data_IF_021810247722
#
_entry.id   IF_021810247722
#
_cell.length_a   1.000
_cell.length_b   1.000
_cell.length_c   1.000
_cell.angle_alpha   90.00
_cell.angle_beta   90.00
_cell.angle_gamma   90.00
#
_symmetry.space_group_name_H-M   'P 1'
#
loop_
_entity.id
_entity.type
_entity.pdbx_description
1 polymer ?
#
# COMPACT_ATOMS: atom_id res chain seq x y z
N UNK A 1 -25.11 15.22 -1.10
CA UNK A 1 -24.23 13.79 -1.14
C UNK A 1 -23.11 13.65 -1.69
N UNK A 2 -21.90 13.08 -1.04
CA UNK A 2 -20.76 12.90 -2.11
C UNK A 2 -20.62 11.62 -3.01
N UNK A 3 -20.04 12.81 -4.10
CA UNK A 3 -19.69 11.24 -5.01
C UNK A 3 -18.72 10.23 -4.88
N UNK A 4 -19.02 9.13 -4.89
CA UNK A 4 -18.09 8.22 -4.51
C UNK A 4 -16.41 8.24 -5.27
N UNK A 5 -16.03 8.13 -4.34
CA UNK A 5 -14.26 8.24 -4.67
C UNK A 5 -13.82 7.31 -3.38
N UNK A 6 -13.61 5.98 -3.91
CA UNK A 6 -12.76 5.25 -2.99
C UNK A 6 -12.15 4.23 -4.06
N UNK A 7 -10.99 3.83 -3.05
CA UNK A 7 -10.28 2.69 -3.64
C UNK A 7 -9.61 1.52 -2.64
N UNK A 8 -9.05 0.58 -3.22
CA UNK A 8 -8.38 -0.51 -2.34
C UNK A 8 -6.98 -0.31 -3.17
N UNK A 9 -5.96 -0.45 -2.43
CA UNK A 9 -4.84 -1.05 -3.21
C UNK A 9 -3.71 -1.63 -2.24
N UNK A 10 -3.46 -2.70 -2.73
CA UNK A 10 -2.26 -3.74 -1.56
C UNK A 10 -0.81 -3.55 -2.51
N UNK A 11 -0.17 -3.68 -1.45
CA UNK A 11 1.12 -3.57 -2.08
C UNK A 11 2.53 -2.92 -1.01
N UNK A 12 3.34 -2.89 -0.88
CA UNK A 12 4.65 -2.68 -0.15
C UNK A 12 4.78 -1.05 0.30
N UNK A 13 4.28 -0.66 1.49
CA UNK A 13 4.66 0.37 1.89
C UNK A 13 6.09 0.95 2.27
N UNK A 14 6.78 1.76 1.53
CA UNK A 14 8.06 1.99 1.84
C UNK A 14 8.18 3.43 1.66
N UNK A 15 9.11 4.08 1.94
CA UNK A 15 9.85 5.80 2.23
C UNK A 15 9.12 6.11 2.85
N UNK A 16 8.94 5.86 4.16
CA UNK A 16 7.76 6.79 5.29
C UNK A 16 8.59 7.57 6.02
N UNK A 17 7.71 8.93 5.93
CA UNK A 17 8.27 10.45 6.68
C UNK A 17 6.92 10.58 7.23
N UNK A 18 7.35 11.17 8.21
CA UNK A 18 6.04 11.53 9.41
C UNK A 18 6.57 12.85 9.75
N UNK A 19 5.65 13.59 10.38
CA UNK A 19 5.71 14.73 11.04
C UNK A 19 4.77 15.22 12.07
N UNK A 20 4.40 15.89 12.86
CA UNK A 20 3.16 16.20 14.13
C UNK A 20 2.07 16.25 13.36
N UNK A 21 1.85 16.82 11.89
CA UNK A 21 0.49 16.13 11.14
C UNK A 21 -0.08 15.70 10.54
N UNK A 22 0.69 14.40 10.29
CA UNK A 22 0.89 13.57 9.03
C UNK A 22 2.17 12.67 8.78
N UNK A 23 1.77 11.45 7.74
CA UNK A 23 2.78 11.00 7.48
C UNK A 23 1.89 10.61 5.78
N UNK A 24 3.56 10.68 5.37
CA UNK A 24 3.71 10.03 3.58
C UNK A 24 4.42 8.84 3.70
N UNK A 25 3.80 8.38 2.67
CA UNK A 25 4.78 7.00 2.57
C UNK A 25 4.22 6.81 0.74
N UNK A 26 4.94 5.79 0.17
CA UNK A 26 4.45 4.99 -1.18
C UNK A 26 4.56 3.71 -1.05
N UNK A 27 3.25 3.37 -1.68
CA UNK A 27 2.44 1.83 -1.90
C UNK A 27 3.14 1.49 -3.38
N UNK A 28 4.01 0.51 -3.50
CA UNK A 28 4.33 -0.39 -4.77
C UNK A 28 3.28 -1.10 -4.63
N UNK A 29 2.89 -1.19 -5.99
CA UNK A 29 1.81 -2.62 -6.25
C UNK A 29 1.98 -2.98 -7.81
N UNK A 30 2.22 -4.74 -7.49
CA UNK A 30 2.76 -5.26 -8.83
C UNK A 30 1.83 -6.07 -9.16
N UNK A 31 1.43 -5.91 -10.08
CA UNK A 31 0.86 -7.15 -11.89
C UNK A 31 1.62 -8.23 -12.54
N UNK A 32 0.82 -8.84 -12.44
CA UNK A 32 1.82 -10.07 -13.12
C UNK A 32 0.94 -9.91 -14.19
N UNK A 33 1.03 -10.78 -15.22
CA UNK A 33 0.23 -10.63 -16.94
C UNK A 33 1.04 -11.39 -17.74
N UNK A 34 0.18 -12.21 -18.36
CA UNK A 34 0.79 -12.73 -19.42
C UNK A 34 0.08 -11.93 -20.72
N UNK A 35 1.67 -11.67 -21.85
CA UNK A 35 1.38 -10.72 -22.56
C UNK A 35 0.72 -11.68 -24.41
N UNK A 36 0.30 -10.92 -25.49
CA UNK A 36 0.00 -11.60 -26.28
C UNK A 36 0.53 -12.73 -26.87
N UNK A 37 2.11 -12.89 -26.66
CA UNK A 37 3.11 -13.74 -27.36
C UNK A 37 3.44 -14.84 -25.88
N UNK A 38 2.59 -14.81 -25.00
CA UNK A 38 2.82 -15.76 -24.06
C UNK A 38 3.53 -15.71 -22.73
N UNK A 39 4.63 -14.67 -23.07
CA UNK A 39 5.33 -13.94 -21.79
C UNK A 39 4.82 -13.39 -20.77
N UNK A 40 5.55 -14.27 -19.60
CA UNK A 40 5.00 -13.70 -18.28
C UNK A 40 5.89 -12.29 -17.66
N UNK A 41 4.97 -11.11 -18.02
CA UNK A 41 5.64 -10.42 -17.38
C UNK A 41 5.01 -9.55 -15.66
N UNK A 42 5.56 -8.49 -15.53
CA UNK A 42 5.17 -7.60 -14.32
C UNK A 42 5.36 -6.08 -14.31
N UNK A 43 4.23 -5.38 -14.16
CA UNK A 43 4.36 -4.16 -13.99
C UNK A 43 4.38 -3.77 -12.90
N UNK A 44 4.88 -2.54 -12.43
CA UNK A 44 5.21 -1.90 -11.03
C UNK A 44 4.74 -0.76 -11.42
N UNK A 45 3.41 0.02 -9.95
CA UNK A 45 3.02 1.00 -10.64
C UNK A 45 3.18 1.33 -8.48
N UNK A 46 3.67 3.11 -8.48
CA UNK A 46 3.93 3.41 -7.41
C UNK A 46 3.09 4.51 -7.41
N UNK A 47 2.28 4.40 -5.71
CA UNK A 47 1.62 5.82 -5.54
C UNK A 47 1.74 6.24 -4.07
N UNK A 48 1.89 7.61 -4.52
CA UNK A 48 2.19 8.56 -2.91
C UNK A 48 0.57 8.21 -2.33
N UNK A 49 1.06 7.88 -0.79
CA UNK A 49 -0.18 7.96 0.14
C UNK A 49 0.21 8.92 1.03
N UNK A 50 -0.94 9.62 1.88
CA UNK A 50 -0.86 10.42 2.78
C UNK A 50 -1.61 9.61 4.20
N UNK A 51 -1.50 9.87 5.45
CA UNK A 51 -2.02 9.60 6.48
C UNK A 51 -2.30 10.32 7.34
N UNK A 52 -3.20 10.66 8.21
CA UNK A 52 -3.59 12.20 9.21
C UNK A 52 -3.94 11.15 10.74
N UNK A 53 -3.59 11.66 11.75
CA UNK A 53 -4.30 12.00 12.66
C UNK A 53 -3.67 10.34 13.36
N UNK A 54 -4.60 9.44 13.97
CA UNK A 54 -4.67 8.60 14.70
C UNK A 54 -3.99 7.15 13.45
N UNK A 55 -4.27 7.19 12.27
CA UNK A 55 -3.46 6.68 11.40
C UNK A 55 -2.43 6.69 11.24
N UNK A 56 -1.73 7.85 11.73
CA UNK A 56 -0.36 8.57 11.04
C UNK A 56 0.47 8.07 12.06
N UNK A 57 -0.19 8.12 13.28
CA UNK A 57 0.28 7.42 14.62
C UNK A 57 0.70 5.82 14.12
N UNK A 58 -0.71 4.93 14.34
CA UNK A 58 -0.11 3.45 13.85
C UNK A 58 0.97 3.01 12.98
N UNK A 59 1.09 4.19 11.50
CA UNK A 59 2.29 4.04 10.54
C UNK A 59 3.39 4.14 11.08
N UNK A 60 3.59 5.68 12.07
CA UNK A 60 4.78 5.49 13.13
C UNK A 60 5.46 4.21 13.26
N UNK A 61 4.15 3.23 14.64
CA UNK A 61 4.64 2.47 14.86
C UNK A 61 5.39 1.09 14.50
N UNK A 62 4.81 0.93 13.15
CA UNK A 62 4.81 0.07 12.44
C UNK A 62 6.16 0.36 11.90
N UNK A 63 6.34 1.36 11.32
CA UNK A 63 7.69 2.02 10.86
C UNK A 63 9.07 2.26 11.36
N UNK A 64 8.51 2.30 12.48
CA UNK A 64 9.94 2.24 14.04
C UNK A 64 10.71 0.78 14.00
N UNK A 65 10.22 0.12 13.48
CA UNK A 65 10.97 -1.43 13.57
C UNK A 65 11.53 -1.77 12.18
N UNK A 66 10.39 -1.00 11.01
CA UNK A 66 10.92 -1.80 9.96
C UNK A 66 10.69 -0.75 8.57
N UNK A 67 11.48 -0.71 7.78
CA UNK A 67 11.43 0.09 6.40
C UNK A 67 10.40 0.19 5.25
N UNK A 68 9.95 -1.52 5.55
CA UNK A 68 8.98 -2.09 4.38
C UNK A 68 8.16 -2.70 5.13
N UNK A 69 6.77 -2.40 4.58
CA UNK A 69 5.63 -3.08 5.10
C UNK A 69 4.89 -3.53 4.08
N UNK A 70 4.39 -5.02 4.26
CA UNK A 70 2.76 -5.06 3.00
C UNK A 70 1.51 -4.77 3.95
N UNK A 71 0.79 -4.02 2.96
CA UNK A 71 -0.62 -3.40 3.42
C UNK A 71 -1.65 -3.15 2.55
N UNK A 72 -2.85 -2.91 2.79
CA UNK A 72 -3.74 -3.01 2.21
C UNK A 72 -4.16 -1.69 2.84
N UNK A 73 -4.26 -0.83 1.56
CA UNK A 73 -4.82 0.56 1.84
C UNK A 73 -6.56 0.49 1.41
N UNK A 74 -7.21 1.63 2.21
CA UNK A 74 -8.92 1.84 1.56
C UNK A 74 -8.85 3.52 1.93
N UNK A 75 -8.59 4.04 0.73
CA UNK A 75 -8.82 5.37 1.21
C UNK A 75 -9.57 5.92 -0.31
N UNK A 76 -8.99 7.52 -0.10
CA UNK A 76 -9.82 7.91 -1.56
C UNK A 76 -8.51 8.91 -2.38
N UNK A 77 -8.65 9.24 -3.47
CA UNK A 77 -8.06 10.23 -4.47
C UNK A 77 -7.93 11.39 -4.23
N UNK A 78 -7.24 12.30 -4.02
CA UNK A 78 -7.30 13.54 -3.72
C UNK A 78 -5.93 14.16 -4.74
N UNK A 79 -6.11 15.52 -5.49
CA UNK A 79 -5.06 16.23 -6.31
C UNK A 79 -4.69 17.31 -5.76
N UNK A 80 -3.72 17.32 -5.01
CA UNK A 80 -3.13 18.51 -4.39
C UNK A 80 -2.64 19.49 -5.96
N UNK A 81 -2.85 20.68 -5.43
CA UNK A 81 -2.77 21.73 -6.49
C UNK A 81 -1.74 22.73 -5.34
N UNK A 82 -0.64 23.15 -6.39
CA UNK A 82 0.20 24.08 -5.84
C UNK A 82 0.78 25.06 -6.83
N UNK A 83 1.29 26.51 -6.70
CA UNK A 83 2.09 27.04 -7.81
C UNK A 83 3.53 27.20 -7.59
N UNK A 84 4.42 26.81 -8.57
CA UNK A 84 6.17 26.64 -8.44
C UNK A 84 6.52 28.24 -7.75
N UNK A 85 7.88 27.70 -8.02
CA UNK A 85 8.69 29.06 -7.69
C UNK A 85 8.53 29.96 -8.89
N UNK A 86 8.30 29.47 -10.32
CA UNK A 86 8.37 30.49 -11.57
C UNK A 86 6.61 30.91 -11.86
N UNK A 87 5.58 30.58 -10.44
CA UNK A 87 4.22 30.67 -11.26
C UNK A 87 3.66 29.93 -11.79
N UNK A 88 3.86 28.69 -12.31
CA UNK A 88 3.36 27.58 -12.76
C UNK A 88 2.47 26.93 -11.73
N UNK A 89 1.17 26.30 -12.38
CA UNK A 89 0.31 25.40 -11.60
C UNK A 89 1.08 24.11 -12.03
N UNK A 90 1.61 23.32 -10.53
CA UNK A 90 1.50 22.03 -10.52
C UNK A 90 0.23 21.07 -9.83
N UNK A 91 0.04 19.80 -10.01
CA UNK A 91 -0.69 18.88 -9.43
C UNK A 91 -0.21 17.68 -9.49
N UNK A 92 -0.42 16.86 -8.15
CA UNK A 92 -0.66 15.66 -7.93
C UNK A 92 -1.68 14.80 -7.13
N UNK A 93 -1.52 13.85 -7.73
CA UNK A 93 -2.81 12.59 -7.40
C UNK A 93 -2.22 11.81 -6.51
N UNK A 94 -2.59 11.93 -5.05
CA UNK A 94 -2.34 11.16 -3.74
C UNK A 94 -3.70 10.26 -2.91
N UNK A 95 -3.41 9.22 -2.72
CA UNK A 95 -4.02 8.35 -1.87
C UNK A 95 -4.20 8.81 -0.56
N UNK A 96 -5.68 9.27 -0.03
CA UNK A 96 -5.56 9.66 1.06
C UNK A 96 -6.14 8.27 1.73
N UNK A 97 -5.45 7.36 2.82
CA UNK A 97 -5.80 6.93 3.35
C UNK A 97 -6.37 7.04 4.56
N UNK A 98 -7.78 6.50 4.48
CA UNK A 98 -8.78 6.45 5.33
C UNK A 98 -8.78 5.11 6.66
N UNK A 99 -8.52 3.66 5.73
CA UNK A 99 -8.28 2.70 6.70
C UNK A 99 -7.12 1.38 6.41
N UNK A 100 -5.91 1.74 6.97
CA UNK A 100 -4.95 0.32 6.26
C UNK A 100 -4.55 -0.78 7.02
N UNK A 101 -4.84 -1.84 6.63
CA UNK A 101 -4.41 -3.04 7.50
C UNK A 101 -2.87 -3.73 7.21
N UNK A 102 -2.29 -4.41 8.06
CA UNK A 102 -1.17 -4.18 8.19
C UNK A 102 -0.99 -6.00 7.82
N UNK A 103 -0.63 -6.32 6.94
CA UNK A 103 -0.21 -7.82 6.61
C UNK A 103 0.40 -8.48 7.29
N UNK A 104 0.31 -9.98 7.83
CA UNK A 104 1.49 -10.11 8.90
C UNK A 104 2.77 -10.76 8.29
N UNK A 105 3.49 -10.54 8.74
CA UNK A 105 5.19 -10.77 8.28
C UNK A 105 4.85 -11.82 8.53
N UNK A 106 5.80 -12.56 7.13
CA UNK A 106 5.83 -14.00 7.59
C UNK A 106 7.17 -13.76 8.19
N UNK A 107 7.23 -15.09 9.31
CA UNK A 107 8.20 -15.90 9.30
C UNK A 107 8.90 -16.70 8.45
N UNK A 108 10.43 -16.21 8.43
CA UNK A 108 11.23 -17.20 7.60
C UNK A 108 10.60 -18.33 7.73
N UNK A 109 9.59 -18.92 6.79
CA UNK A 109 9.51 -20.11 7.60
C UNK A 109 8.62 -20.83 6.43
N UNK A 110 9.02 -20.29 6.97
CA UNK A 110 8.13 -20.66 6.34
C UNK A 110 8.12 -20.94 5.07
N UNK A 111 8.15 -20.94 5.39
CA UNK A 111 7.82 -21.08 4.82
C UNK A 111 7.61 -21.43 3.72
N UNK A 112 7.67 -21.82 3.81
CA UNK A 112 6.94 -22.46 3.13
C UNK A 112 6.69 -23.18 2.35
N UNK A 113 6.29 -22.94 2.90
CA UNK A 113 5.38 -23.68 2.86
C UNK A 113 4.90 -23.45 2.32
N UNK A 114 4.83 -23.81 2.20
CA UNK A 114 3.90 -24.49 2.14
C UNK A 114 3.45 -24.87 1.37
N UNK A 115 3.47 -24.76 1.83
CA UNK A 115 2.85 -25.14 1.56
C UNK A 115 2.27 -25.79 1.39
N UNK A 116 1.97 -25.53 1.42
CA UNK A 116 1.36 -25.84 1.79
C UNK A 116 0.81 -26.01 1.93
N UNK A 117 0.33 -25.57 1.94
CA UNK A 117 -0.16 -25.89 1.93
C UNK A 117 -1.15 -25.30 1.35
N UNK A 118 -1.26 -25.27 1.62
CA UNK A 118 -1.77 -25.54 2.06
C UNK A 118 -1.95 -25.87 1.16
N UNK A 119 -2.23 -25.63 1.86
CA UNK A 119 -2.38 -25.79 2.36
C UNK A 119 -3.05 -25.30 2.48
N UNK A 120 -3.16 -25.35 2.39
CA UNK A 120 -3.49 -24.74 2.76
C UNK A 120 -3.86 -24.78 2.64
N UNK A 121 -3.95 -24.05 3.05
CA UNK A 121 -4.72 -24.31 3.50
C UNK A 121 -4.89 -23.59 3.75
N UNK A 122 -4.87 -23.73 3.31
CA UNK A 122 -5.22 -23.38 4.32
C UNK A 122 -4.41 -22.43 4.39
N UNK A 123 -4.83 -22.59 4.43
CA UNK A 123 -4.47 -22.36 5.14
C UNK A 123 -4.23 -20.93 5.02
N UNK A 124 -4.12 -21.08 4.54
CA UNK A 124 -4.50 -20.42 5.35
C UNK A 124 -4.65 -19.86 4.87
N UNK A 125 -4.88 -19.52 4.94
CA UNK A 125 -4.78 -19.13 5.03
C UNK A 125 -4.69 -18.63 5.22
N UNK A 126 -5.08 -18.45 5.46
CA UNK A 126 -4.91 -17.49 5.85
C UNK A 126 -4.71 -17.13 5.42
N UNK A 127 -4.67 -16.82 5.65
CA UNK A 127 -4.67 -16.56 5.45
C UNK A 127 -4.60 -15.92 5.29
N UNK A 128 -4.83 -15.59 5.16
CA UNK A 128 -4.80 -14.82 4.84
C UNK A 128 -5.03 -14.36 4.78
N UNK A 129 -5.40 -14.21 4.79
CA UNK A 129 -6.03 -13.39 4.54
C UNK A 129 -5.90 -12.96 4.72
N UNK A 130 -6.41 -12.54 4.79
CA UNK A 130 -7.30 -12.24 4.94
C UNK A 130 -7.36 -12.22 4.28
N UNK A 131 -7.98 -12.30 4.46
CA UNK A 131 -7.63 -11.65 3.78
C UNK A 131 -8.12 -12.52 3.63
#
# INVERSE_FOLDING_TARGET
MNPINSLIVEGTAENFKSNEKGAVFQISAKRFYRNANGENLEETSVFDCEAWGNLKDSLVRVFDKKSERSVRVVGRLKQNRWKDETGNYQSKIVVICEYIEFKPTNAPAAQPMADNLFDDESNKSEDYSIF
#
